data_IF_336266341334
#
_entry.id   IF_336266341334
#
_cell.length_a   1.000
_cell.length_b   1.000
_cell.length_c   1.000
_cell.angle_alpha   90.00
_cell.angle_beta   90.00
_cell.angle_gamma   90.00
#
_symmetry.space_group_name_H-M   'P 1'
#
loop_
_entity.id
_entity.type
_entity.pdbx_description
1 polymer ?
#
# COMPACT_ATOMS: atom_id res chain seq x y z
N UNK A 1 -22.95 16.33 7.40
CA UNK A 1 -23.03 15.25 5.75
C UNK A 1 -24.27 15.08 5.21
N UNK A 2 -23.89 14.99 3.77
CA UNK A 2 -25.42 15.48 2.76
C UNK A 2 -26.06 14.02 3.07
N UNK A 3 -24.96 12.80 3.01
CA UNK A 3 -25.83 11.78 3.03
C UNK A 3 -25.72 10.75 4.21
N UNK A 4 -26.07 11.49 5.11
CA UNK A 4 -26.22 11.11 6.50
C UNK A 4 -24.88 10.32 7.34
N UNK A 5 -23.66 10.24 6.76
CA UNK A 5 -22.56 9.79 7.21
C UNK A 5 -22.06 11.12 8.35
N UNK A 6 -21.74 10.36 9.24
CA UNK A 6 -21.20 10.90 10.83
C UNK A 6 -19.99 11.77 10.26
N UNK A 7 -19.76 13.40 10.27
CA UNK A 7 -18.83 13.94 10.18
C UNK A 7 -17.15 12.86 10.52
N UNK A 8 -16.90 12.61 11.83
CA UNK A 8 -16.28 12.08 12.15
C UNK A 8 -15.48 10.44 11.37
N UNK A 9 -16.66 9.79 10.37
CA UNK A 9 -16.88 8.83 10.01
C UNK A 9 -15.19 8.47 8.77
N UNK A 10 -14.57 9.77 8.70
CA UNK A 10 -13.44 9.95 8.37
C UNK A 10 -12.42 11.08 8.92
N UNK A 11 -11.44 10.62 9.49
CA UNK A 11 -10.29 11.13 10.19
C UNK A 11 -8.84 10.63 9.44
N UNK A 12 -8.13 12.04 10.09
CA UNK A 12 -6.73 12.56 9.11
C UNK A 12 -5.83 12.71 10.81
N UNK A 13 -4.85 11.74 10.75
CA UNK A 13 -3.73 12.60 11.70
C UNK A 13 -2.94 13.51 11.07
N UNK A 14 -2.79 14.64 11.03
CA UNK A 14 -2.11 15.57 10.67
C UNK A 14 -0.27 15.22 11.16
N UNK A 15 -0.19 14.48 10.94
CA UNK A 15 1.02 14.04 12.18
C UNK A 15 2.06 13.10 10.71
N UNK A 16 3.43 13.39 10.59
CA UNK A 16 3.99 12.79 9.69
C UNK A 16 5.20 12.00 10.35
N UNK A 17 5.18 11.81 11.47
CA UNK A 17 5.75 11.20 12.65
C UNK A 17 5.77 9.68 12.96
N UNK A 18 6.72 8.97 12.23
CA UNK A 18 6.38 7.58 12.17
C UNK A 18 5.91 6.88 13.17
N UNK A 19 6.34 7.54 14.65
CA UNK A 19 5.83 6.61 15.47
C UNK A 19 4.07 6.88 15.99
N UNK A 20 3.70 8.19 15.08
CA UNK A 20 2.34 7.75 15.31
C UNK A 20 1.73 6.56 14.38
N UNK A 21 2.94 6.33 13.73
CA UNK A 21 1.87 4.94 13.06
C UNK A 21 2.03 3.79 14.25
N UNK A 22 3.17 3.52 15.07
CA UNK A 22 3.57 2.55 16.00
C UNK A 22 2.22 2.99 17.09
N UNK A 23 1.84 4.19 17.58
CA UNK A 23 0.91 4.29 18.44
C UNK A 23 -0.21 3.62 18.13
N UNK A 24 -0.93 4.06 16.70
CA UNK A 24 -2.23 3.56 15.80
C UNK A 24 -1.99 1.93 16.54
N UNK A 25 -0.64 1.65 16.03
CA UNK A 25 -0.65 -0.26 15.81
C UNK A 25 -0.81 -0.80 17.14
N UNK A 26 -0.39 0.26 18.29
CA UNK A 26 -1.79 -0.46 19.66
C UNK A 26 -2.35 -0.44 20.48
N UNK A 27 -3.47 0.46 19.61
CA UNK A 27 -4.83 1.08 20.05
C UNK A 27 -5.89 -0.25 20.25
N UNK A 28 -5.80 -1.31 20.40
CA UNK A 28 -6.94 -1.99 20.21
C UNK A 28 -8.07 -1.99 20.97
N UNK A 29 -8.12 -0.76 21.71
CA UNK A 29 -9.37 -0.58 22.56
C UNK A 29 -10.38 0.48 21.80
N UNK A 30 -9.47 1.13 20.02
CA UNK A 30 -10.27 1.95 19.02
C UNK A 30 -10.08 1.75 17.78
N UNK A 31 -9.25 0.69 17.68
CA UNK A 31 -8.90 0.12 16.18
C UNK A 31 -8.87 -1.06 16.26
N UNK A 32 -10.22 -2.09 15.36
CA UNK A 32 -10.44 -3.14 14.87
C UNK A 32 -9.44 -3.49 13.61
N UNK A 33 -8.90 -3.17 12.88
CA UNK A 33 -7.68 -3.50 11.52
C UNK A 33 -7.14 -2.11 11.43
N UNK A 34 -5.84 -2.37 11.19
CA UNK A 34 -4.82 -2.02 10.07
C UNK A 34 -4.67 -2.21 8.88
N UNK A 35 -4.65 -1.35 7.99
CA UNK A 35 -4.70 -2.09 6.55
C UNK A 35 -3.13 -0.64 5.75
N UNK A 36 -2.06 -1.28 6.19
CA UNK A 36 -1.00 -0.39 6.11
C UNK A 36 -0.46 -0.19 4.29
N UNK A 37 -0.30 0.55 4.12
CA UNK A 37 0.13 0.70 2.19
C UNK A 37 1.64 1.65 2.58
N UNK A 38 3.00 0.90 2.48
CA UNK A 38 4.03 1.16 2.23
C UNK A 38 4.92 -0.03 1.64
N UNK A 39 6.28 0.05 2.07
CA UNK A 39 7.32 -1.12 2.16
C UNK A 39 7.14 -1.91 3.57
N UNK A 40 7.94 -2.51 3.26
CA UNK A 40 8.76 -3.82 3.39
C UNK A 40 9.29 -3.07 5.12
N UNK A 41 9.78 -1.98 4.92
CA UNK A 41 10.46 -1.30 6.29
C UNK A 41 9.25 -0.81 7.32
N UNK A 42 7.87 -0.59 6.67
CA UNK A 42 7.07 -0.08 7.10
C UNK A 42 5.87 -1.42 7.96
N UNK A 43 6.00 -2.13 6.94
CA UNK A 43 6.02 -3.67 7.34
C UNK A 43 6.15 -3.97 8.62
N UNK A 44 7.56 -4.29 8.32
CA UNK A 44 8.29 -4.47 9.81
C UNK A 44 8.17 -4.30 11.00
N UNK A 45 8.28 -2.61 10.90
CA UNK A 45 8.17 -2.08 12.05
C UNK A 45 6.65 -1.79 12.13
N UNK A 46 5.64 -2.25 11.88
CA UNK A 46 4.49 -2.67 12.49
C UNK A 46 4.39 -3.76 13.24
N UNK A 47 4.62 -5.05 12.37
CA UNK A 47 4.59 -6.55 12.55
C UNK A 47 5.46 -6.31 14.18
N UNK A 48 6.30 -5.61 15.11
CA UNK A 48 7.14 -5.92 15.43
C UNK A 48 6.26 -5.48 17.02
N UNK A 49 5.27 -4.58 17.10
CA UNK A 49 5.34 -3.74 18.09
C UNK A 49 3.15 -4.23 17.82
N UNK A 50 2.87 -4.42 16.69
CA UNK A 50 1.30 -4.02 16.55
C UNK A 50 0.48 -5.21 17.57
N UNK A 51 -0.14 -4.63 18.20
CA UNK A 51 -1.64 -5.53 18.94
C UNK A 51 -2.59 -5.81 18.32
N UNK A 52 -2.85 -4.72 17.43
CA UNK A 52 -4.36 -4.59 16.36
C UNK A 52 -3.83 -5.48 15.42
N UNK A 53 -4.71 -6.03 14.89
CA UNK A 53 -4.69 -7.19 13.46
C UNK A 53 -4.40 -6.31 12.28
N UNK A 54 -3.59 -6.69 11.76
CA UNK A 54 -3.28 -6.18 10.65
C UNK A 54 -2.68 -7.03 9.47
N UNK A 55 -3.75 -6.10 8.37
CA UNK A 55 -3.92 -7.09 6.52
C UNK A 55 -2.75 -6.43 5.88
N UNK A 56 -1.79 -7.32 5.42
CA UNK A 56 -1.21 -6.85 4.57
C UNK A 56 -1.27 -7.11 2.58
N UNK A 57 -1.00 -6.04 2.20
CA UNK A 57 -0.72 -6.53 0.85
C UNK A 57 0.17 -7.29 0.41
N UNK A 58 0.28 -8.52 -0.31
CA UNK A 58 1.37 -9.04 -0.72
C UNK A 58 1.90 -7.96 -1.61
N UNK A 59 3.45 -8.30 -1.57
CA UNK A 59 4.35 -7.49 -2.53
C UNK A 59 4.51 -8.06 -4.24
N UNK A 60 4.06 -7.23 -5.25
CA UNK A 60 3.88 -7.68 -6.21
C UNK A 60 5.57 -7.63 -7.04
N UNK A 61 4.89 -9.02 -7.92
CA UNK A 61 6.28 -9.03 -9.15
C UNK A 61 5.93 -8.96 -10.34
N UNK A 62 6.20 -7.91 -10.38
CA UNK A 62 4.99 -7.56 -12.10
C UNK A 62 6.08 -8.21 -13.39
N UNK A 63 5.44 -8.76 -13.79
CA UNK A 63 5.87 -9.65 -15.60
C UNK A 63 5.21 -9.08 -16.49
N UNK A 64 5.97 -9.19 -17.53
CA UNK A 64 5.32 -8.73 -18.91
C UNK A 64 5.92 -9.78 -19.60
N UNK A 65 4.69 -10.18 -20.10
CA UNK A 65 4.65 -11.46 -21.57
C UNK A 65 4.73 -11.45 -22.56
N UNK A 66 5.93 -11.74 -23.73
CA UNK A 66 5.50 -11.46 -24.88
C UNK A 66 5.56 -12.63 -25.47
N UNK A 67 4.39 -12.61 -26.28
CA UNK A 67 3.91 -13.90 -27.03
C UNK A 67 4.55 -14.07 -28.39
N UNK A 68 5.06 -15.26 -28.88
CA UNK A 68 5.74 -15.71 -30.51
C UNK A 68 4.48 -14.72 -31.63
N UNK A 69 3.49 -14.51 -31.25
CA UNK A 69 2.55 -13.70 -32.37
C UNK A 69 2.52 -12.33 -31.98
N UNK A 70 3.25 -11.75 -30.62
CA UNK A 70 3.17 -10.21 -30.65
C UNK A 70 3.57 -9.27 -31.47
N UNK A 71 3.03 -8.19 -31.72
CA UNK A 71 3.96 -7.38 -32.47
C UNK A 71 4.90 -6.65 -31.56
N UNK A 72 6.11 -6.46 -32.47
CA UNK A 72 7.41 -6.56 -31.86
C UNK A 72 8.13 -5.48 -31.17
N UNK A 73 7.05 -4.37 -31.91
CA UNK A 73 7.75 -2.97 -31.83
C UNK A 73 6.51 -2.41 -30.72
N UNK A 74 5.26 -2.77 -30.94
CA UNK A 74 4.44 -2.38 -29.38
C UNK A 74 4.93 -3.29 -28.33
N UNK A 75 5.37 -4.59 -28.21
CA UNK A 75 5.75 -5.05 -26.94
C UNK A 75 6.68 -4.35 -26.61
N UNK A 76 8.28 -3.86 -27.32
CA UNK A 76 9.07 -3.29 -26.89
C UNK A 76 8.86 -1.87 -26.51
N UNK A 77 8.10 -1.22 -26.57
CA UNK A 77 7.56 -0.27 -25.98
C UNK A 77 6.66 -0.37 -24.71
N UNK A 78 5.93 -1.10 -24.56
CA UNK A 78 5.44 -1.30 -23.88
C UNK A 78 6.16 -1.71 -22.17
N UNK A 79 7.38 -2.85 -22.59
CA UNK A 79 8.31 -3.37 -21.65
C UNK A 79 8.90 -2.24 -21.24
N UNK A 80 9.41 -1.04 -22.49
CA UNK A 80 10.29 -0.38 -21.82
C UNK A 80 9.73 0.65 -21.27
N UNK A 81 8.26 1.21 -21.37
CA UNK A 81 7.80 2.24 -20.14
C UNK A 81 7.38 1.64 -19.05
N UNK A 82 6.88 0.31 -18.88
CA UNK A 82 6.30 -0.51 -17.94
C UNK A 82 7.64 -0.39 -16.67
N UNK A 83 8.76 -0.71 -17.66
CA UNK A 83 10.30 -0.92 -16.29
C UNK A 83 10.85 0.63 -16.06
N UNK A 84 10.53 1.51 -16.93
CA UNK A 84 11.83 2.65 -17.02
C UNK A 84 10.59 3.64 -16.51
N UNK A 85 9.70 3.81 -16.59
CA UNK A 85 8.81 4.85 -16.11
C UNK A 85 8.79 5.37 -14.69
N UNK A 86 8.14 4.17 -13.80
CA UNK A 86 8.78 4.47 -12.63
C UNK A 86 8.53 3.12 -11.97
N UNK A 87 9.84 3.01 -12.14
CA UNK A 87 10.41 1.17 -11.70
C UNK A 87 9.67 0.74 -9.83
N UNK A 88 9.42 1.63 -9.01
CA UNK A 88 8.88 1.30 -7.83
C UNK A 88 7.80 0.56 -7.82
N UNK A 89 6.99 0.62 -9.04
CA UNK A 89 5.11 0.95 -8.63
C UNK A 89 4.91 -0.39 -9.70
N UNK A 90 3.94 -1.03 -9.02
CA UNK A 90 3.37 -2.08 -9.87
C UNK A 90 2.94 -1.66 -11.15
#
# INVERSE_FOLDING_TARGET
>A
AQNGVPANAIQFIASADREASKILATLDDSIDLIVPRGGEGLKKALTSVATVPVIFAAGGVCHVYVDEFAEIDMAQNIVFNAKTSNPSVC
#
